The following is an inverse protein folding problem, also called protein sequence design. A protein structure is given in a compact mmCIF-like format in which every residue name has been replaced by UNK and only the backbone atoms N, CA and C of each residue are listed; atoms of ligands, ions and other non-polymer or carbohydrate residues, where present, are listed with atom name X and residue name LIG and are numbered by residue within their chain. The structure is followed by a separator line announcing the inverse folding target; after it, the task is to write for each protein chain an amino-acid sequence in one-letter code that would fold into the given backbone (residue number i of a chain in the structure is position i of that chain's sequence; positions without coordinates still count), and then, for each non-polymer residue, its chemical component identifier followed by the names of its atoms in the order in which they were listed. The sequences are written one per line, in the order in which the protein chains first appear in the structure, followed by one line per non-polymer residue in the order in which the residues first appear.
data_IF_663214540395
#
_entry.id   IF_663214540395
#
_cell.length_a   1.000
_cell.length_b   1.000
_cell.length_c   1.000
_cell.angle_alpha   90.00
_cell.angle_beta   90.00
_cell.angle_gamma   90.00
#
_symmetry.space_group_name_H-M   'P 1'
#
loop_
_entity.id
_entity.type
_entity.pdbx_description
1 polymer ?
#
# COMPACT_ATOMS: atom_id res chain seq x y z
N UNK A 1 -13.48 1.02 -63.14
CA UNK A 1 -12.92 0.29 -62.28
C UNK A 1 -12.42 0.83 -61.24
N UNK A 2 -12.58 2.19 -60.71
CA UNK A 2 -12.11 3.02 -60.10
C UNK A 2 -13.68 3.14 -58.54
N UNK A 3 -14.57 3.38 -59.35
CA UNK A 3 -15.66 3.38 -58.96
C UNK A 3 -16.51 2.13 -57.60
N UNK A 4 -16.03 0.95 -58.32
CA UNK A 4 -16.14 -0.61 -57.82
C UNK A 4 -15.71 -0.73 -56.06
N UNK A 5 -14.19 -0.20 -56.55
CA UNK A 5 -13.23 -0.47 -55.03
C UNK A 5 -13.79 0.60 -53.98
N UNK A 6 -14.43 1.67 -54.43
CA UNK A 6 -14.41 2.78 -53.29
C UNK A 6 -15.97 1.70 -53.03
N UNK A 7 -16.93 1.39 -53.41
CA UNK A 7 -18.51 1.12 -52.89
C UNK A 7 -17.99 -0.04 -52.46
N UNK A 8 -16.98 -1.03 -52.66
CA UNK A 8 -16.86 -2.14 -52.24
C UNK A 8 -15.72 -1.86 -50.58
N UNK A 9 -14.94 -1.16 -50.45
CA UNK A 9 -13.86 -0.24 -49.22
C UNK A 9 -15.16 0.53 -48.17
N UNK A 10 -16.21 1.00 -49.12
CA UNK A 10 -17.58 1.28 -47.89
C UNK A 10 -18.40 0.53 -47.24
N UNK A 11 -18.73 -0.74 -48.57
CA UNK A 11 -19.54 -1.85 -47.39
C UNK A 11 -18.65 -2.54 -46.66
N UNK A 12 -17.52 -2.50 -47.14
CA UNK A 12 -16.37 -3.55 -46.02
C UNK A 12 -16.14 -2.08 -44.52
N UNK A 13 -16.21 -1.10 -44.80
CA UNK A 13 -16.29 -0.01 -43.61
C UNK A 13 -17.81 -0.09 -42.95
N UNK A 14 -18.82 -0.22 -43.66
CA UNK A 14 -19.75 -0.09 -42.52
C UNK A 14 -20.22 -1.51 -42.02
N UNK A 15 -20.08 -2.83 -42.60
CA UNK A 15 -19.76 -4.15 -42.22
C UNK A 15 -19.29 -4.23 -41.37
N UNK A 16 -17.67 -3.68 -41.30
CA UNK A 16 -16.76 -3.95 -39.72
C UNK A 16 -17.52 -2.86 -39.11
N UNK A 17 -17.90 -1.55 -39.41
CA UNK A 17 -18.52 -1.10 -38.35
C UNK A 17 -19.76 -1.44 -37.49
N UNK A 18 -20.87 -2.32 -38.23
CA UNK A 18 -21.97 -3.01 -37.56
C UNK A 18 -21.64 -4.55 -37.09
N UNK A 19 -20.31 -5.19 -37.53
CA UNK A 19 -19.45 -6.29 -36.91
C UNK A 19 -19.02 -5.46 -35.62
N UNK A 20 -18.34 -4.39 -35.21
CA UNK A 20 -17.46 -3.55 -34.76
C UNK A 20 -18.26 -3.23 -33.55
N UNK A 21 -19.68 -2.85 -33.98
CA UNK A 21 -20.95 -2.35 -33.04
C UNK A 21 -21.51 -3.74 -32.24
N UNK A 22 -21.76 -4.47 -33.41
CA UNK A 22 -22.07 -5.90 -32.37
C UNK A 22 -21.04 -6.38 -31.54
N UNK A 23 -20.36 -6.13 -31.30
CA UNK A 23 -19.19 -6.76 -30.44
C UNK A 23 -18.34 -5.80 -29.51
N UNK A 24 -19.13 -4.75 -29.60
CA UNK A 24 -18.34 -3.89 -28.53
C UNK A 24 -20.19 -3.16 -27.72
N UNK A 25 -21.08 -3.83 -28.22
CA UNK A 25 -21.72 -4.06 -26.87
C UNK A 25 -21.12 -4.46 -26.06
N UNK A 26 -20.30 -3.70 -25.04
CA UNK A 26 -20.48 -4.39 -23.12
C UNK A 26 -21.68 -4.88 -23.27
N UNK A 27 -22.18 -5.91 -23.16
CA UNK A 27 -23.35 -6.38 -22.41
C UNK A 27 -22.85 -6.13 -20.90
N UNK A 28 -23.31 -4.61 -20.50
CA UNK A 28 -23.49 -4.41 -19.47
C UNK A 28 -24.31 -5.61 -18.72
N UNK A 29 -24.09 -6.42 -18.90
CA UNK A 29 -24.75 -7.75 -17.85
C UNK A 29 -24.81 -6.82 -16.82
N UNK A 30 -25.97 -6.90 -15.87
CA UNK A 30 -26.67 -6.33 -15.12
C UNK A 30 -26.13 -7.05 -14.21
N UNK A 31 -25.33 -6.13 -13.36
CA UNK A 31 -24.32 -7.14 -12.04
C UNK A 31 -25.49 -7.16 -11.26
N UNK A 32 -25.49 -8.66 -11.21
CA UNK A 32 -26.91 -8.46 -9.96
C UNK A 32 -25.69 -8.60 -8.36
N UNK A 33 -26.65 -8.08 -7.44
CA UNK A 33 -26.12 -7.31 -6.30
C UNK A 33 -27.24 -8.18 -5.00
N UNK A 34 -26.09 -8.98 -4.21
CA UNK A 34 -26.50 -9.51 -3.27
C UNK A 34 -26.14 -8.71 -1.56
N UNK A 35 -26.88 -8.72 -1.10
CA UNK A 35 -26.58 -8.71 0.69
C UNK A 35 -26.48 -9.98 1.53
N UNK A 36 -25.39 -10.43 1.70
CA UNK A 36 -24.99 -11.90 2.61
C UNK A 36 -25.38 -11.07 4.14
N UNK A 37 -26.19 -11.97 4.90
CA UNK A 37 -26.25 -11.87 6.31
C UNK A 37 -25.96 -12.73 7.00
N UNK A 38 -24.83 -12.93 7.64
CA UNK A 38 -24.06 -14.41 8.31
C UNK A 38 -24.74 -14.93 9.35
N UNK A 39 -26.41 -14.16 9.52
CA UNK A 39 -27.29 -15.26 10.15
C UNK A 39 -28.51 -15.40 9.88
N UNK A 40 -29.42 -16.66 10.86
CA UNK A 40 -30.35 -16.79 10.23
C UNK A 40 -31.85 -15.52 10.25
N UNK A 41 -32.87 -15.53 9.62
CA UNK A 41 -33.79 -14.54 9.67
C UNK A 41 -34.19 -13.86 11.00
N UNK A 42 -34.49 -15.14 12.26
CA UNK A 42 -34.83 -15.07 12.80
C UNK A 42 -34.11 -14.93 14.29
N UNK A 43 -32.75 -14.78 13.90
CA UNK A 43 -31.30 -14.63 14.92
C UNK A 43 -30.70 -13.00 14.67
N UNK A 44 -31.48 -12.27 13.85
CA UNK A 44 -30.06 -11.28 13.53
C UNK A 44 -30.96 -10.34 14.57
N UNK A 45 -29.66 -9.67 15.07
CA UNK A 45 -30.28 -8.72 16.24
C UNK A 45 -30.70 -7.19 15.88
N UNK A 46 -32.01 -6.68 16.51
CA UNK A 46 -32.25 -5.36 15.93
C UNK A 46 -31.53 -4.40 15.46
N UNK A 47 -30.14 -4.18 16.55
CA UNK A 47 -29.15 -3.10 15.93
C UNK A 47 -28.93 -3.54 14.41
N UNK A 48 -28.87 -4.79 13.96
CA UNK A 48 -28.38 -5.10 12.95
C UNK A 48 -29.76 -4.98 11.81
N UNK A 49 -30.69 -5.18 12.14
CA UNK A 49 -31.41 -4.55 11.32
C UNK A 49 -31.65 -3.28 10.56
N UNK A 50 -31.75 -2.36 11.95
CA UNK A 50 -31.75 -1.14 11.43
C UNK A 50 -30.65 -0.55 10.16
N UNK A 51 -29.02 -0.76 10.45
CA UNK A 51 -28.37 -1.10 9.92
C UNK A 51 -28.41 -1.47 8.26
N UNK A 52 -28.66 -3.03 8.43
CA UNK A 52 -29.24 -3.34 6.92
C UNK A 52 -30.08 -2.35 6.25
N UNK A 53 -31.52 -2.39 6.89
CA UNK A 53 -32.20 -1.28 6.47
C UNK A 53 -31.80 0.18 5.91
N UNK A 54 -31.35 0.98 6.79
CA UNK A 54 -30.44 2.26 6.34
C UNK A 54 -29.93 1.87 5.00
N UNK A 55 -28.79 0.46 5.24
CA UNK A 55 -27.96 0.41 3.53
C UNK A 55 -28.75 0.26 2.34
N UNK A 56 -29.81 -0.48 2.51
CA UNK A 56 -30.65 -0.68 1.64
C UNK A 56 -31.59 0.08 1.07
N UNK A 57 -31.62 1.23 1.68
CA UNK A 57 -32.49 2.33 0.84
C UNK A 57 -31.18 3.46 0.96
N UNK A 58 -29.84 3.08 1.01
CA UNK A 58 -28.96 4.44 0.06
C UNK A 58 -28.42 3.55 -1.16
N UNK A 59 -28.77 2.07 -1.22
CA UNK A 59 -28.77 1.47 -2.46
C UNK A 59 -29.76 1.50 -3.25
N UNK A 60 -31.18 1.36 -3.23
CA UNK A 60 -32.04 1.76 -3.62
C UNK A 60 -32.10 3.44 -4.53
N UNK A 61 -31.44 3.73 -3.47
CA UNK A 61 -30.90 5.42 -4.22
C UNK A 61 -30.21 5.85 -5.63
N UNK A 62 -29.22 4.51 -5.65
CA UNK A 62 -28.67 4.19 -6.97
C UNK A 62 -29.18 3.13 -7.72
N UNK A 63 -30.11 2.97 -7.49
CA UNK A 63 -31.01 2.22 -8.41
C UNK A 63 -30.45 0.70 -9.03
N UNK A 64 -29.51 0.32 -7.44
CA UNK A 64 -29.38 -1.06 -7.33
C UNK A 64 -30.34 -1.51 -6.99
N UNK A 65 -30.48 -2.88 -7.92
CA UNK A 65 -31.75 -3.78 -7.13
C UNK A 65 -30.64 -4.83 -6.57
N UNK A 66 -30.83 -4.94 -5.28
CA UNK A 66 -30.44 -5.68 -4.43
C UNK A 66 -31.22 -7.03 -3.64
N UNK A 67 -30.79 -8.13 -3.96
CA UNK A 67 -31.57 -9.44 -3.14
C UNK A 67 -30.22 -9.16 -1.80
N UNK A 68 -31.58 -9.44 -0.97
CA UNK A 68 -30.68 -9.87 0.43
C UNK A 68 -31.25 -11.38 1.06
N UNK A 69 -29.63 -11.97 1.53
CA UNK A 69 -29.35 -13.47 1.60
C UNK A 69 -28.87 -13.73 3.17
N UNK A 70 -29.87 -14.07 3.63
CA UNK A 70 -29.74 -14.47 4.79
C UNK A 70 -29.27 -16.35 5.18
N UNK A 71 -28.56 -16.21 6.12
CA UNK A 71 -27.55 -17.75 6.46
C UNK A 71 -28.79 -19.10 6.79
N UNK A 72 -28.89 -19.51 5.70
CA UNK A 72 -29.33 -20.75 6.00
C UNK A 72 -30.60 -21.11 4.77
N UNK A 73 -30.70 -19.90 3.85
CA UNK A 73 -31.62 -19.77 2.83
C UNK A 73 -30.92 -20.27 1.49
N UNK A 74 -29.82 -20.82 1.52
CA UNK A 74 -29.39 -21.44 -0.01
C UNK A 74 -29.94 -20.60 -1.05
N UNK A 75 -29.65 -19.44 -1.13
CA UNK A 75 -30.02 -18.26 -1.91
C UNK A 75 -28.67 -18.68 -3.17
N UNK A 76 -27.69 -18.55 -2.66
CA UNK A 76 -26.06 -18.72 -3.05
C UNK A 76 -26.05 -19.85 -3.80
N UNK A 77 -27.08 -20.76 -4.19
CA UNK A 77 -26.84 -22.02 -5.08
C UNK A 77 -26.44 -22.18 -6.48
N UNK A 78 -27.51 -20.64 -6.98
CA UNK A 78 -27.58 -20.47 -8.66
C UNK A 78 -27.50 -18.68 -8.56
N UNK A 79 -26.26 -18.28 -8.14
CA UNK A 79 -25.68 -17.44 -8.77
C UNK A 79 -25.57 -16.91 -10.58
N UNK A 80 -26.08 -15.75 -10.88
CA UNK A 80 -25.76 -14.99 -12.53
C UNK A 80 -24.28 -15.20 -12.33
N UNK A 81 -23.96 -15.50 -13.86
CA UNK A 81 -22.56 -15.30 -14.09
C UNK A 81 -21.95 -14.18 -13.86
N UNK A 82 -22.49 -12.81 -13.65
CA UNK A 82 -22.00 -11.66 -13.00
C UNK A 82 -22.37 -11.24 -11.74
N UNK A 83 -21.66 -11.63 -10.71
CA UNK A 83 -22.69 -11.49 -9.00
C UNK A 83 -21.66 -10.62 -8.59
N UNK A 84 -22.14 -10.06 -7.47
CA UNK A 84 -21.73 -9.00 -6.55
C UNK A 84 -22.35 -9.56 -5.12
N UNK A 85 -21.70 -9.77 -3.84
CA UNK A 85 -21.97 -10.08 -3.05
C UNK A 85 -21.23 -9.22 -1.89
N UNK A 86 -22.17 -8.00 -1.41
CA UNK A 86 -21.52 -7.07 -0.06
C UNK A 86 -22.05 -8.42 1.47
N UNK A 87 -21.13 -8.08 2.28
CA UNK A 87 -21.37 -8.66 3.68
C UNK A 87 -20.68 -7.54 4.68
N UNK A 88 -21.82 -7.24 5.17
CA UNK A 88 -21.76 -6.16 6.28
C UNK A 88 -21.76 -6.74 7.53
N UNK A 89 -20.36 -5.93 8.71
CA UNK A 89 -19.78 -6.46 9.42
C UNK A 89 -20.35 -4.99 10.97
N UNK A 90 -21.21 -5.21 11.01
CA UNK A 90 -21.59 -4.29 12.50
C UNK A 90 -20.64 -4.29 13.52
N UNK A 91 -20.27 -3.27 13.91
CA UNK A 91 -19.64 -2.68 15.59
C UNK A 91 -17.70 -3.33 15.09
N UNK A 92 -17.48 -3.11 16.09
CA UNK A 92 -15.90 -3.31 16.58
C UNK A 92 -15.07 -4.12 16.62
N UNK A 93 -13.34 -4.11 15.92
CA UNK A 93 -12.63 -5.42 15.93
C UNK A 93 -12.57 -5.60 17.23
N UNK A 94 -12.50 -6.98 17.95
CA UNK A 94 -11.86 -8.09 18.80
C UNK A 94 -10.65 -7.13 19.33
N UNK A 95 -10.89 -7.46 20.84
CA UNK A 95 -9.47 -6.97 21.07
C UNK A 95 -7.66 -7.87 20.63
N UNK A 96 -7.07 -6.98 20.64
CA UNK A 96 -5.41 -7.55 19.98
C UNK A 96 -5.09 -8.70 20.64
N UNK A 97 -4.94 -9.73 20.22
CA UNK A 97 -4.68 -11.35 20.52
C UNK A 97 -3.14 -11.04 21.18
N UNK A 98 -2.29 -12.00 21.69
CA UNK A 98 -0.90 -11.54 21.90
C UNK A 98 -0.12 -12.05 20.89
N UNK A 99 -0.92 -13.16 19.85
CA UNK A 99 -0.20 -13.44 18.23
C UNK A 99 -0.68 -12.37 17.13
N UNK A 100 -1.10 -11.29 17.64
CA UNK A 100 -1.09 -10.46 16.85
C UNK A 100 0.16 -9.94 15.69
N UNK A 101 -0.10 -10.08 14.54
CA UNK A 101 1.09 -9.77 13.98
C UNK A 101 2.12 -11.35 13.51
N UNK A 102 1.89 -12.57 14.04
CA UNK A 102 2.78 -13.78 13.81
C UNK A 102 1.85 -14.05 12.07
N UNK A 103 2.62 -14.03 11.19
CA UNK A 103 2.28 -14.56 10.41
C UNK A 103 2.34 -16.17 10.07
N UNK A 104 3.41 -17.05 11.23
CA UNK A 104 3.45 -17.54 10.79
C UNK A 104 2.41 -18.81 11.51
N UNK A 105 1.39 -18.51 12.03
CA UNK A 105 0.55 -19.46 12.78
C UNK A 105 -0.62 -18.89 11.66
N UNK A 106 -1.60 -20.36 11.12
CA UNK A 106 -2.22 -20.20 10.43
C UNK A 106 -4.09 -19.86 11.20
N UNK A 107 -4.27 -18.97 10.62
CA UNK A 107 -5.20 -18.39 10.88
C UNK A 107 -6.52 -19.67 10.99
N UNK A 108 -6.77 -20.56 10.46
CA UNK A 108 -7.25 -21.73 10.98
C UNK A 108 -6.87 -22.51 12.13
N UNK A 109 -6.08 -22.33 12.68
CA UNK A 109 -5.36 -23.12 14.06
C UNK A 109 -6.17 -22.03 15.25
N UNK A 110 -6.08 -20.56 14.66
CA UNK A 110 -6.28 -19.53 15.87
C UNK A 110 -8.19 -19.65 16.09
N UNK A 111 -8.70 -20.04 15.23
CA UNK A 111 -10.18 -20.04 14.81
C UNK A 111 -11.18 -20.88 16.23
N UNK A 112 -10.44 -22.18 16.40
CA UNK A 112 -10.82 -22.91 17.95
C UNK A 112 -10.16 -22.12 19.01
N UNK A 113 -9.32 -21.52 19.30
CA UNK A 113 -8.72 -20.84 20.22
C UNK A 113 -9.66 -19.57 20.42
N UNK A 114 -10.48 -19.58 21.39
CA UNK A 114 -11.84 -18.09 21.80
C UNK A 114 -10.28 -17.31 21.71
N UNK A 115 -9.29 -17.31 22.78
CA UNK A 115 -8.84 -16.43 23.39
C UNK A 115 -7.33 -15.74 22.56
N UNK A 116 -7.28 -16.74 21.69
CA UNK A 116 -6.38 -16.46 20.56
C UNK A 116 -6.92 -15.79 19.24
N UNK A 117 -8.25 -15.95 18.71
CA UNK A 117 -9.04 -15.43 17.61
C UNK A 117 -9.65 -14.27 18.22
N UNK A 118 -9.28 -13.60 19.14
CA UNK A 118 -10.21 -12.27 19.50
C UNK A 118 -10.41 -10.88 18.44
N UNK A 119 -9.30 -10.90 17.81
CA UNK A 119 -8.66 -9.88 17.03
C UNK A 119 -9.41 -10.19 15.00
N UNK A 120 -9.85 -11.59 15.07
CA UNK A 120 -10.94 -11.87 14.30
C UNK A 120 -12.24 -12.20 14.29
N UNK A 121 -12.50 -11.38 15.57
CA UNK A 121 -13.86 -11.26 15.88
C UNK A 121 -14.63 -10.21 15.20
N UNK A 122 -15.56 -9.51 14.99
CA UNK A 122 -16.36 -8.58 14.59
C UNK A 122 -17.42 -8.46 15.98
N UNK A 123 -17.31 -7.37 17.15
CA UNK A 123 -18.20 -7.50 18.24
C UNK A 123 -19.55 -6.49 18.25
N UNK A 124 -20.38 -6.38 18.33
CA UNK A 124 -21.75 -5.35 18.31
C UNK A 124 -21.53 -5.09 19.71
N UNK A 125 -22.30 -3.72 20.05
CA UNK A 125 -23.07 -3.43 20.81
C UNK A 125 -23.63 -3.80 21.94
N UNK A 126 -24.44 -4.98 20.90
CA UNK A 126 -25.19 -6.02 21.93
C UNK A 126 -24.30 -7.55 21.92
N UNK A 127 -22.91 -7.35 22.79
CA UNK A 127 -22.00 -8.22 22.51
C UNK A 127 -22.32 -9.56 21.61
N UNK A 128 -23.17 -9.58 20.67
CA UNK A 128 -23.20 -10.66 19.34
C UNK A 128 -21.54 -10.28 18.76
N UNK A 129 -21.17 -11.54 19.13
CA UNK A 129 -19.24 -11.43 18.37
C UNK A 129 -19.81 -12.54 16.73
N UNK A 130 -19.33 -11.81 15.95
CA UNK A 130 -19.18 -12.76 14.61
C UNK A 130 -17.40 -12.89 14.10
N UNK A 131 -17.44 -14.44 14.21
CA UNK A 131 -16.01 -14.35 13.75
C UNK A 131 -16.14 -14.39 11.93
N UNK A 132 -14.96 -13.39 11.52
CA UNK A 132 -15.28 -13.90 10.24
C UNK A 132 -14.42 -14.50 9.31
N UNK A 133 -13.87 -15.74 9.75
CA UNK A 133 -13.44 -17.03 9.37
C UNK A 133 -14.44 -17.76 8.80
N UNK A 134 -15.85 -18.25 10.25
CA UNK A 134 -17.07 -18.71 9.69
C UNK A 134 -17.59 -18.42 9.00
N UNK A 135 -17.53 -17.04 8.63
CA UNK A 135 -18.34 -16.21 7.42
C UNK A 135 -18.60 -17.09 6.07
N UNK A 136 -16.89 -17.42 5.51
CA UNK A 136 -16.38 -18.31 4.74
C UNK A 136 -17.55 -19.59 4.79
N UNK A 137 -17.10 -19.99 5.54
CA UNK A 137 -17.57 -21.51 5.69
C UNK A 137 -18.92 -21.54 5.82
N UNK A 138 -20.26 -20.57 5.95
CA UNK A 138 -21.21 -20.43 6.41
C UNK A 138 -21.43 -20.02 4.69
N UNK A 139 -21.17 -19.17 3.99
CA UNK A 139 -21.11 -18.69 2.84
C UNK A 139 -21.22 -20.13 1.51
N UNK A 140 -20.18 -20.88 2.24
CA UNK A 140 -19.77 -22.19 1.60
C UNK A 140 -20.97 -23.13 1.88
N UNK A 141 -21.69 -23.29 2.82
CA UNK A 141 -23.10 -23.89 3.03
C UNK A 141 -23.95 -23.58 2.39
N UNK A 142 -24.38 -22.59 1.92
CA UNK A 142 -25.56 -21.87 1.16
C UNK A 142 -25.01 -22.18 -0.09
N UNK A 143 -24.05 -22.21 -0.54
CA UNK A 143 -23.73 -22.77 -1.84
C UNK A 143 -23.03 -22.27 -2.79
N UNK A 144 -22.13 -20.84 -2.34
CA UNK A 144 -21.25 -19.78 -3.03
C UNK A 144 -20.52 -20.25 -3.75
N UNK A 145 -19.69 -21.53 -3.14
CA UNK A 145 -18.53 -22.04 -3.72
C UNK A 145 -18.92 -23.32 -4.55
N UNK A 146 -20.25 -23.66 -5.00
CA UNK A 146 -20.67 -24.65 -6.02
C UNK A 146 -20.74 -24.44 -7.15
N UNK A 147 -20.12 -25.22 -7.74
CA UNK A 147 -19.93 -25.28 -9.05
C UNK A 147 -20.28 -23.63 -9.80
N UNK A 148 -19.46 -22.68 -9.52
CA UNK A 148 -19.19 -21.16 -10.22
C UNK A 148 -18.48 -20.98 -11.18
N UNK A 149 -19.05 -20.36 -12.77
CA UNK A 149 -18.35 -20.50 -13.88
C UNK A 149 -18.09 -19.38 -14.21
N UNK A 150 -18.74 -18.48 -13.65
CA UNK A 150 -18.73 -16.83 -13.47
C UNK A 150 -17.97 -15.90 -12.75
N UNK A 151 -18.05 -14.60 -12.97
CA UNK A 151 -17.26 -13.64 -11.54
C UNK A 151 -17.92 -13.04 -11.37
N UNK A 152 -17.33 -13.12 -9.47
CA UNK A 152 -18.32 -13.23 -8.48
C UNK A 152 -17.28 -12.29 -7.75
N UNK A 153 -17.59 -10.94 -7.38
CA UNK A 153 -17.59 -9.82 -6.61
C UNK A 153 -17.59 -9.67 -4.91
N UNK A 154 -16.80 -10.21 -3.78
CA UNK A 154 -16.98 -10.16 -2.25
C UNK A 154 -16.79 -8.67 -1.85
N UNK A 155 -17.44 -7.81 -1.28
CA UNK A 155 -16.97 -6.33 -0.49
C UNK A 155 -17.37 -7.06 0.87
N UNK A 156 -16.41 -7.08 1.53
CA UNK A 156 -16.49 -6.92 3.02
C UNK A 156 -16.56 -5.20 3.82
N UNK A 157 -17.87 -5.16 4.31
CA UNK A 157 -18.09 -3.46 4.74
C UNK A 157 -17.55 -3.98 6.35
N UNK A 158 -16.95 -3.30 7.02
CA UNK A 158 -16.38 -3.28 8.43
C UNK A 158 -16.53 -1.53 8.82
N UNK A 159 -17.68 -1.54 9.53
CA UNK A 159 -18.56 -0.48 9.70
C UNK A 159 -17.65 0.75 11.00
N UNK A 160 -16.82 0.05 12.08
CA UNK A 160 -16.07 0.26 13.07
C UNK A 160 -14.99 -0.48 13.19
N UNK A 161 -14.51 -0.40 11.74
CA UNK A 161 -12.62 -1.00 11.93
C UNK A 161 -11.72 0.21 11.24
N UNK A 162 -10.45 -0.40 11.63
CA UNK A 162 -9.50 0.63 11.02
C UNK A 162 -9.05 0.16 9.90
N UNK A 163 -8.13 0.37 9.15
CA UNK A 163 -7.60 -0.45 7.80
C UNK A 163 -6.64 -1.37 7.88
N UNK A 164 -5.99 -1.74 9.22
CA UNK A 164 -4.97 -2.59 9.43
C UNK A 164 -6.00 -3.92 10.00
N UNK A 165 -7.26 -3.38 10.65
CA UNK A 165 -7.90 -4.50 11.32
C UNK A 165 -8.64 -5.13 9.88
N UNK A 166 -9.40 -4.46 9.23
CA UNK A 166 -10.01 -4.30 8.11
C UNK A 166 -9.32 -5.66 7.54
N UNK A 167 -8.20 -5.10 7.21
CA UNK A 167 -7.10 -5.96 6.59
C UNK A 167 -6.69 -7.18 7.21
N UNK A 168 -6.31 -7.22 8.01
CA UNK A 168 -6.27 -8.37 8.68
C UNK A 168 -7.53 -9.61 8.43
N UNK A 169 -9.00 -8.87 9.61
CA UNK A 169 -10.00 -9.37 9.31
C UNK A 169 -10.17 -9.92 7.62
N UNK A 170 -10.23 -9.34 6.56
CA UNK A 170 -10.41 -9.98 5.47
C UNK A 170 -9.08 -10.69 4.75
N UNK A 171 -7.82 -11.02 5.18
CA UNK A 171 -7.29 -12.11 4.90
C UNK A 171 -7.12 -13.29 5.56
N UNK A 172 -7.84 -12.93 6.81
CA UNK A 172 -8.72 -14.28 7.28
C UNK A 172 -9.75 -15.03 6.59
N UNK A 173 -10.69 -14.11 6.57
CA UNK A 173 -11.61 -14.63 5.56
C UNK A 173 -11.22 -15.57 3.97
N UNK A 174 -10.09 -14.48 3.32
CA UNK A 174 -9.45 -15.49 1.86
C UNK A 174 -8.70 -16.12 2.32
N UNK A 175 -7.86 -16.25 4.13
CA UNK A 175 -7.18 -17.64 3.70
C UNK A 175 -8.40 -18.99 4.31
N UNK A 176 -9.44 -18.94 4.40
CA UNK A 176 -10.51 -19.63 4.81
C UNK A 176 -11.22 -19.92 3.58
N UNK A 177 -11.37 -19.26 2.88
CA UNK A 177 -11.89 -19.27 1.27
C UNK A 177 -10.93 -20.02 0.35
N UNK A 178 -9.75 -19.98 0.71
CA UNK A 178 -8.34 -20.98 0.10
C UNK A 178 -8.84 -22.69 0.30
N UNK A 179 -9.79 -23.07 0.94
CA UNK A 179 -9.89 -24.27 1.74
C UNK A 179 -10.75 -24.75 0.25
N UNK A 180 -11.21 -24.42 -0.22
CA UNK A 180 -12.29 -24.81 -1.15
C UNK A 180 -11.58 -24.70 -2.42
N UNK A 181 -11.46 -25.34 -3.04
CA UNK A 181 -10.84 -25.88 -4.38
C UNK A 181 -11.39 -24.60 -5.48
N UNK A 182 -12.17 -24.30 -5.48
CA UNK A 182 -13.20 -24.30 -6.05
C UNK A 182 -12.78 -22.52 -6.62
N UNK A 183 -12.91 -21.87 -5.12
CA UNK A 183 -12.12 -20.06 -5.28
C UNK A 183 -10.82 -20.14 -6.16
N UNK A 184 -9.93 -21.35 -6.38
CA UNK A 184 -9.04 -20.73 -7.49
C UNK A 184 -9.04 -20.96 -8.61
N UNK A 185 -10.10 -20.61 -9.40
CA UNK A 185 -10.24 -20.41 -10.80
C UNK A 185 -10.26 -19.10 -10.81
N UNK A 186 -9.77 -18.08 -9.78
CA UNK A 186 -9.65 -16.94 -9.83
C UNK A 186 -10.74 -16.16 -10.52
N UNK A 187 -11.89 -16.39 -10.44
CA UNK A 187 -13.53 -15.84 -10.39
C UNK A 187 -13.87 -14.94 -9.31
N UNK A 188 -13.31 -14.85 -7.98
CA UNK A 188 -13.40 -14.15 -7.16
C UNK A 188 -12.88 -13.11 -6.70
N UNK A 189 -13.44 -11.87 -6.83
CA UNK A 189 -12.86 -10.53 -6.20
C UNK A 189 -13.44 -10.01 -5.03
N UNK A 190 -12.10 -9.94 -4.02
CA UNK A 190 -12.29 -9.82 -2.44
C UNK A 190 -12.04 -8.20 -2.80
N UNK A 191 -12.64 -7.70 -1.96
CA UNK A 191 -12.78 -5.83 -1.52
C UNK A 191 -12.86 -5.68 -0.23
N UNK A 192 -12.38 -4.85 0.34
CA UNK A 192 -13.18 -4.67 1.87
C UNK A 192 -13.29 -2.81 1.97
N UNK A 193 -14.41 -2.63 2.90
CA UNK A 193 -14.36 -1.15 2.68
C UNK A 193 -14.47 -0.95 4.48
N UNK A 194 -13.89 0.19 5.20
CA UNK A 194 -13.75 0.80 6.29
C UNK A 194 -13.82 2.21 6.69
N UNK A 195 -14.88 2.29 8.06
CA UNK A 195 -14.76 4.03 8.27
C UNK A 195 -14.11 5.08 8.70
N UNK A 196 -13.46 4.24 8.88
CA UNK A 196 -11.72 5.24 9.60
C UNK A 196 -10.74 5.32 8.59
N UNK A 197 -10.77 6.15 7.59
CA UNK A 197 -9.56 6.33 6.74
C UNK A 197 -8.55 7.05 7.68
N UNK A 198 -7.83 5.73 8.38
CA UNK A 198 -6.55 6.71 9.07
C UNK A 198 -5.05 6.04 8.26
N UNK A 199 -4.83 7.06 6.62
CA UNK A 199 -3.41 7.33 6.28
C UNK A 199 -2.63 5.73 6.20
N UNK A 200 -2.57 5.39 5.27
CA UNK A 200 -1.08 5.03 4.88
C UNK A 200 -0.95 3.49 5.18
N UNK A 201 -1.00 2.56 4.17
CA UNK A 201 -1.53 1.28 4.37
C UNK A 201 -0.90 0.98 2.96
N UNK A 202 0.69 1.10 2.79
CA UNK A 202 1.30 0.00 1.83
C UNK A 202 1.06 -1.53 2.18
N UNK A 203 0.37 -2.08 1.47
CA UNK A 203 0.02 -3.54 1.48
C UNK A 203 -0.23 -3.78 -0.11
N UNK A 204 1.17 -4.28 -0.96
CA UNK A 204 0.80 -5.05 -2.03
C UNK A 204 0.60 -6.41 -1.79
N UNK A 205 -0.79 -7.21 -2.26
CA UNK A 205 -0.97 -8.16 -2.94
C UNK A 205 -2.53 -8.11 -3.71
N UNK A 206 -1.94 -7.73 -4.40
CA UNK A 206 -3.40 -7.96 -6.02
C UNK A 206 -4.84 -8.57 -5.76
N UNK A 207 -5.20 -7.77 -6.15
CA UNK A 207 -6.55 -7.94 -7.82
C UNK A 207 -6.45 -6.94 -8.20
N UNK A 208 -6.40 -6.92 -9.73
CA UNK A 208 -6.28 -5.69 -10.74
C UNK A 208 -7.88 -5.30 -10.52
N UNK A 209 -7.57 -3.74 -10.21
CA UNK A 209 -9.08 -2.82 -10.80
C UNK A 209 -8.94 -2.64 -12.22
N UNK A 210 -9.53 -1.76 -12.98
CA UNK A 210 -9.42 -1.07 -14.09
C UNK A 210 -9.06 0.44 -13.40
N UNK A 211 -7.92 0.94 -13.81
CA UNK A 211 -7.44 2.19 -12.91
C UNK A 211 -7.99 3.24 -13.40
N UNK A 212 -9.00 4.32 -12.79
CA UNK A 212 -9.53 5.15 -13.12
C UNK A 212 -8.23 6.54 -13.70
N UNK A 213 -9.08 7.35 -14.49
CA UNK A 213 -8.02 8.30 -15.00
C UNK A 213 -7.39 9.15 -13.86
N UNK A 214 -8.09 9.05 -12.79
CA UNK A 214 -7.70 10.20 -11.78
C UNK A 214 -6.29 9.09 -10.94
N UNK A 215 -6.51 7.97 -10.55
CA UNK A 215 -5.67 7.13 -10.01
C UNK A 215 -4.46 6.73 -11.04
N UNK A 216 -4.38 7.19 -12.67
CA UNK A 216 -3.27 6.79 -13.25
C UNK A 216 -2.21 8.08 -13.11
N UNK A 217 -3.20 8.95 -12.65
CA UNK A 217 -2.95 10.16 -12.95
C UNK A 217 -1.65 10.20 -11.28
N UNK A 218 -2.96 9.84 -10.22
CA UNK A 218 -2.09 9.77 -9.21
C UNK A 218 -0.76 8.96 -8.66
N UNK A 219 -0.61 7.78 -9.64
CA UNK A 219 0.35 6.87 -9.52
C UNK A 219 1.27 7.21 -10.69
N UNK A 220 1.42 8.06 -11.93
CA UNK A 220 2.32 8.71 -11.85
C UNK A 220 2.77 9.66 -10.94
N UNK A 221 1.92 10.68 -10.24
CA UNK A 221 2.37 11.24 -9.24
C UNK A 221 3.15 10.52 -7.97
N UNK A 222 2.89 9.10 -8.10
CA UNK A 222 3.70 8.79 -6.76
C UNK A 222 4.94 7.81 -7.22
N UNK A 223 4.77 6.97 -8.62
CA UNK A 223 5.78 7.08 -8.80
C UNK A 223 7.03 7.85 -8.87
N UNK A 224 6.52 9.11 -9.63
CA UNK A 224 7.57 10.40 -9.85
C UNK A 224 8.05 11.27 -8.33
N UNK A 225 7.41 10.49 -7.38
CA UNK A 225 7.90 10.56 -5.97
C UNK A 225 8.52 9.24 -5.44
N UNK A 226 7.85 8.58 -5.56
CA UNK A 226 8.72 6.93 -4.80
C UNK A 226 10.59 7.34 -6.16
N UNK A 227 10.89 6.96 -6.80
CA UNK A 227 11.61 7.42 -7.93
C UNK A 227 12.45 8.14 -7.59
N UNK A 228 11.39 9.50 -6.82
CA UNK A 228 12.86 10.59 -6.49
C UNK A 228 13.25 10.21 -4.96
N UNK A 229 12.52 9.71 -3.98
CA UNK A 229 12.91 9.84 -2.75
C UNK A 229 13.54 8.75 -2.41
N UNK A 230 14.00 7.21 -3.35
CA UNK A 230 14.74 5.95 -3.19
C UNK A 230 15.77 5.76 -3.83
N UNK A 231 16.23 6.31 -4.62
CA UNK A 231 17.17 6.39 -5.59
C UNK A 231 18.43 6.84 -5.17
N UNK A 232 19.46 5.60 -4.92
CA UNK A 232 20.56 6.67 -4.33
C UNK A 232 21.31 7.84 -5.38
N UNK A 233 21.34 8.23 -6.47
CA UNK A 233 21.52 9.16 -6.75
C UNK A 233 20.75 10.33 -6.58
N UNK A 234 20.05 10.20 -6.08
CA UNK A 234 19.42 11.77 -5.35
C UNK A 234 19.33 12.02 -3.74
N UNK A 235 20.50 11.09 -3.55
CA UNK A 235 21.12 11.01 -1.87
C UNK A 235 22.07 12.72 -2.35
N UNK A 236 22.19 12.99 -0.78
CA UNK A 236 23.32 14.59 -0.78
C UNK A 236 24.41 14.01 -0.81
N UNK A 237 25.10 14.48 -1.11
CA UNK A 237 26.88 13.84 -1.67
C UNK A 237 27.94 15.11 -1.22
N UNK A 238 28.76 14.08 -0.63
CA UNK A 238 30.11 14.95 -0.16
C UNK A 238 31.17 14.36 -1.23
N UNK A 239 31.63 15.37 -2.10
CA UNK A 239 32.87 15.13 -3.12
C UNK A 239 33.77 14.91 -2.24
N UNK A 240 35.07 13.92 -2.88
CA UNK A 240 36.53 13.62 -2.56
C UNK A 240 36.95 15.51 -1.78
N UNK A 241 37.10 16.34 -3.22
CA UNK A 241 37.37 17.35 -2.79
C UNK A 241 36.95 18.64 -1.57
N UNK A 242 35.37 18.47 -1.15
CA UNK A 242 35.18 18.93 -0.18
C UNK A 242 35.87 18.08 0.82
N UNK A 243 36.10 16.86 1.08
CA UNK A 243 36.51 16.21 2.16
C UNK A 243 38.09 16.73 2.51
N UNK A 244 39.02 16.81 1.53
CA UNK A 244 39.78 17.32 1.37
C UNK A 244 40.12 18.38 1.76
N UNK A 245 39.78 19.41 1.59
CA UNK A 245 38.97 20.83 1.82
C UNK A 245 39.18 20.68 3.92
N UNK A 246 38.01 20.08 4.24
CA UNK A 246 38.16 19.89 5.45
C UNK A 246 38.99 19.17 6.15
N UNK A 247 39.71 17.97 6.00
CA UNK A 247 40.80 17.75 5.92
C UNK A 247 41.97 18.44 6.07
N UNK A 248 41.86 19.44 5.24
CA UNK A 248 43.28 20.04 5.31
C UNK A 248 43.29 21.54 6.27
N UNK A 249 41.53 22.20 6.48
CA UNK A 249 41.00 22.47 7.40
C UNK A 249 41.59 22.68 8.82
N UNK A 250 41.00 21.26 8.85
CA UNK A 250 41.03 20.39 10.32
C UNK A 250 42.80 20.07 10.85
N UNK A 251 43.53 19.63 9.72
CA UNK A 251 45.27 19.82 10.33
C UNK A 251 46.26 20.92 10.16
N UNK A 252 45.32 22.13 9.59
CA UNK A 252 46.02 23.37 9.96
C UNK A 252 45.77 24.22 11.23
N UNK A 253 44.37 23.61 11.83
CA UNK A 253 44.28 23.88 12.81
C UNK A 253 44.46 23.34 13.71
N UNK A 254 45.09 21.73 13.79
CA UNK A 254 46.24 21.30 14.62
C UNK A 254 47.42 21.67 14.46
N UNK A 255 48.22 22.03 13.19
CA UNK A 255 49.70 22.86 13.44
C UNK A 255 49.50 24.12 13.67
N UNK A 256 48.84 24.60 13.88
CA UNK A 256 48.17 26.32 14.69
C UNK A 256 48.42 25.98 16.32
N UNK A 257 48.37 24.69 17.24
CA UNK A 257 48.82 24.34 18.28
C UNK A 257 50.37 24.73 18.43
N UNK A 258 50.41 25.10 20.04
CA UNK A 258 51.73 25.06 20.04
C UNK A 258 52.51 26.39 19.19
N UNK A 259 51.80 27.12 19.39
CA UNK A 259 52.21 28.47 18.33
C UNK A 259 52.77 28.39 17.20
N UNK A 260 52.03 27.17 16.60
CA UNK A 260 52.64 27.23 15.33
C UNK A 260 54.03 25.86 15.38
N UNK A 261 54.52 25.87 16.33
CA UNK A 261 55.32 24.37 16.30
C UNK A 261 54.98 23.54 16.35
N UNK A 262 53.93 22.81 16.64
CA UNK A 262 53.06 21.58 16.11
C UNK A 262 53.47 21.13 14.70
N UNK A 263 52.95 22.20 13.42
CA UNK A 263 53.07 22.21 11.99
C UNK A 263 54.33 22.48 11.72
N UNK A 264 55.51 22.96 12.28
CA UNK A 264 57.07 23.29 11.93
C UNK A 264 57.42 21.65 12.23
N UNK A 265 57.37 20.84 13.26
CA UNK A 265 57.47 19.16 13.95
C UNK A 265 56.96 18.23 13.16
N UNK A 266 55.83 18.78 12.50
CA UNK A 266 54.52 17.69 11.83
C UNK A 266 54.21 16.74 13.02
N UNK A 267 53.98 17.36 14.47
CA UNK A 267 53.34 16.76 15.26
C UNK A 267 51.78 16.78 15.35
N UNK A 268 51.35 16.90 14.22
CA UNK A 268 49.84 16.90 14.17
C UNK A 268 48.74 15.63 14.68
N UNK A 269 49.70 14.82 14.47
CA UNK A 269 49.31 13.14 14.89
C UNK A 269 48.80 13.02 16.39
N UNK A 270 49.59 13.74 17.44
CA UNK A 270 49.52 14.20 18.52
C UNK A 270 48.35 14.49 19.02
N UNK A 271 48.12 15.79 18.34
CA UNK A 271 46.43 16.04 18.50
C UNK A 271 45.66 15.76 17.82
N UNK A 272 45.23 15.14 16.82
CA UNK A 272 44.38 14.12 16.59
C UNK A 272 43.94 12.71 17.42
N UNK A 273 42.25 12.78 17.86
CA UNK A 273 42.07 11.72 18.90
C UNK A 273 41.92 10.31 17.25
N UNK A 274 41.80 9.28 17.94
CA UNK A 274 41.89 8.50 17.48
C UNK A 274 40.71 8.14 16.21
N UNK A 275 39.21 8.64 16.54
CA UNK A 275 38.30 8.64 16.14
C UNK A 275 38.49 9.72 14.85
N UNK A 276 39.36 10.76 14.72
CA UNK A 276 39.36 12.01 13.87
C UNK A 276 40.35 11.00 12.76
N UNK A 277 41.10 10.39 13.33
CA UNK A 277 42.07 9.74 11.82
C UNK A 277 41.46 8.55 11.74
N UNK A 278 40.72 7.67 11.90
CA UNK A 278 39.57 7.04 11.34
C UNK A 278 38.80 7.20 10.60
N UNK A 279 37.84 8.42 10.44
CA UNK A 279 36.93 9.41 10.16
C UNK A 279 38.03 10.07 9.29
N UNK A 280 38.98 10.56 9.04
CA UNK A 280 39.54 11.03 8.20
C UNK A 280 40.17 10.12 7.35
N UNK A 281 40.42 8.47 7.34
CA UNK A 281 41.18 7.58 6.52
C UNK A 281 39.92 7.09 5.50
N UNK A 282 38.70 6.97 6.23
CA UNK A 282 37.25 6.22 5.87
C UNK A 282 36.55 7.87 4.39
N UNK A 283 36.62 8.82 5.13
CA UNK A 283 36.77 10.25 4.28
C UNK A 283 37.63 10.18 3.02
N UNK A 284 38.63 9.95 3.52
CA UNK A 284 39.33 10.39 2.15
C UNK A 284 39.39 9.01 1.17
N UNK A 285 38.96 7.65 1.51
CA UNK A 285 38.71 6.88 0.71
C UNK A 285 38.38 6.94 -0.49
N UNK A 286 39.12 6.57 -2.01
CA UNK A 286 38.44 6.82 -3.29
C UNK A 286 38.01 6.03 -3.79
N UNK A 287 37.25 4.71 -2.99
CA UNK A 287 36.78 3.85 -3.77
C UNK A 287 35.39 3.72 -3.06
N UNK A 288 35.09 4.95 -2.30
CA UNK A 288 33.49 5.10 -1.61
C UNK A 288 33.11 6.36 -2.65
N UNK A 289 31.75 5.90 -2.53
CA UNK A 289 30.82 6.36 -3.32
C UNK A 289 30.65 8.14 -2.64
N UNK A 290 30.12 9.19 -3.17
CA UNK A 290 30.05 10.43 -2.33
C UNK A 290 28.69 10.62 -1.43
N UNK A 291 28.13 9.61 -1.94
CA UNK A 291 26.81 9.30 -1.16
C UNK A 291 26.79 8.32 0.39
N UNK A 292 27.95 7.65 0.04
CA UNK A 292 28.26 6.86 1.24
C UNK A 292 28.97 7.41 2.12
N UNK A 293 30.04 8.76 1.84
CA UNK A 293 30.89 9.42 2.36
C UNK A 293 29.81 10.19 3.01
N UNK A 294 28.93 10.98 2.07
CA UNK A 294 28.37 11.63 2.82
C UNK A 294 27.37 11.29 4.40
N UNK A 295 26.47 9.57 4.23
CA UNK A 295 26.16 8.94 4.80
C UNK A 295 26.89 8.78 6.34
N UNK A 296 28.36 8.34 5.93
CA UNK A 296 29.06 8.59 7.03
C UNK A 296 29.73 9.61 8.05
N UNK A 297 30.01 10.40 6.96
CA UNK A 297 30.19 12.07 7.27
C UNK A 297 28.72 12.20 8.51
N UNK A 298 27.32 12.17 7.73
CA UNK A 298 26.49 12.24 9.03
C UNK A 298 26.11 11.43 10.37
N UNK A 299 26.92 10.71 10.33
CA UNK A 299 26.65 9.44 11.61
C UNK A 299 27.74 9.93 12.55
N UNK A 300 28.78 10.13 11.79
CA UNK A 300 30.17 10.74 12.60
C UNK A 300 29.98 11.90 13.50
N UNK A 301 29.28 12.87 12.91
CA UNK A 301 29.00 14.35 13.60
C UNK A 301 27.54 13.66 14.67
N UNK A 302 26.81 12.78 14.55
CA UNK A 302 25.93 12.68 15.43
C UNK A 302 26.44 12.19 16.95
N UNK A 303 27.41 11.21 16.35
CA UNK A 303 27.97 10.58 17.56
C UNK A 303 29.13 11.41 18.11
N UNK A 304 29.86 12.09 17.29
CA UNK A 304 31.50 12.79 18.36
C UNK A 304 30.87 13.94 18.06
N UNK A 305 30.19 15.02 18.85
CA UNK A 305 29.22 16.13 18.60
C UNK A 305 30.51 17.33 19.12
N UNK A 306 31.24 16.88 19.76
CA UNK A 306 32.33 17.91 20.56
C UNK A 306 33.49 17.70 19.88
N UNK A 307 33.71 16.71 18.55
CA UNK A 307 35.20 16.54 18.04
C UNK A 307 35.30 18.33 17.36
N UNK A 308 36.18 18.18 17.09
CA UNK A 308 36.52 19.39 16.52
C UNK A 308 36.84 19.04 14.52
N UNK A 309 36.86 17.88 14.52
CA UNK A 309 36.74 17.43 12.77
C UNK A 309 35.43 17.95 12.86
N UNK A 310 34.40 17.46 13.76
CA UNK A 310 32.67 17.15 13.32
C UNK A 310 32.62 19.20 13.35
N UNK A 311 32.95 20.00 13.98
CA UNK A 311 32.88 21.30 13.80
C UNK A 311 33.05 21.70 12.80
N UNK A 312 34.27 20.95 11.61
CA UNK A 312 34.57 21.76 10.39
C UNK A 312 33.82 20.97 9.24
N UNK A 313 33.16 19.84 9.98
CA UNK A 313 32.86 19.05 8.75
C UNK A 313 31.05 19.41 9.10
N UNK A 314 31.05 20.07 9.73
CA UNK A 314 29.21 20.49 9.90
C UNK A 314 28.89 21.41 8.98
N UNK A 315 29.45 22.80 8.54
CA UNK A 315 28.72 23.65 7.32
C UNK A 315 29.01 23.23 6.33
N UNK A 316 30.06 21.96 5.91
CA UNK A 316 30.22 21.67 4.39
C UNK A 316 29.14 20.57 4.29
N UNK A 317 28.17 19.58 5.43
CA UNK A 317 27.69 19.18 5.21
C UNK A 317 26.06 19.74 5.26
N UNK A 318 26.15 20.75 5.88
CA UNK A 318 24.48 21.90 6.27
C UNK A 318 24.67 22.50 4.31
N UNK A 319 25.37 22.63 4.05
CA UNK A 319 25.70 23.21 2.62
C UNK A 319 25.43 22.08 1.52
N UNK A 320 26.08 21.05 2.05
CA UNK A 320 25.73 19.97 0.48
C UNK A 320 23.92 19.43 0.81
N UNK A 321 23.51 19.87 2.00
CA UNK A 321 21.75 19.50 2.52
C UNK A 321 21.18 20.48 1.67
N UNK A 322 21.90 21.67 1.72
CA UNK A 322 20.84 22.88 0.93
C UNK A 322 21.44 22.95 -0.57
N UNK A 323 22.48 22.59 -0.86
CA UNK A 323 22.17 22.65 -2.21
C UNK A 323 21.66 21.56 -2.71
N UNK A 324 21.29 20.52 -2.57
CA UNK A 324 20.79 19.31 -2.36
C UNK A 324 19.12 19.54 -3.01
N UNK A 325 18.34 20.02 -1.37
CA UNK A 325 17.45 20.79 -1.73
C UNK A 325 16.91 21.59 -2.89
N UNK A 326 18.01 22.35 -3.22
CA UNK A 326 17.62 23.69 -4.21
C UNK A 326 17.78 23.02 -5.32
N UNK A 327 18.48 21.84 -5.69
CA UNK A 327 18.79 20.92 -6.90
C UNK A 327 17.42 20.42 -7.14
N UNK A 328 16.85 19.75 -5.63
CA UNK A 328 15.24 19.61 -5.70
C UNK A 328 14.36 20.11 -6.33
N UNK A 329 14.25 21.71 -5.66
CA UNK A 329 12.98 22.20 -6.04
C UNK A 329 13.08 22.36 -7.70
N UNK A 330 14.36 22.63 -8.12
CA UNK A 330 14.88 22.55 -9.73
C UNK A 330 13.93 21.97 -10.70
N UNK A 331 14.13 20.37 -9.98
CA UNK A 331 14.58 19.30 -10.55
C UNK A 331 12.62 19.47 -10.35
N UNK A 332 11.73 19.49 -9.46
CA UNK A 332 10.37 19.24 -9.53
C UNK A 332 9.86 20.57 -10.18
N UNK A 333 10.64 21.42 -10.23
CA UNK A 333 9.73 22.66 -11.15
C UNK A 333 10.17 22.21 -13.13
N UNK A 334 10.58 21.88 -12.89
CA UNK A 334 11.48 21.43 -14.64
C UNK A 334 10.39 20.38 -15.02
N UNK A 335 10.49 19.58 -14.61
CA UNK A 335 9.11 18.03 -14.83
C UNK A 335 7.66 18.26 -15.00
N UNK A 336 7.36 19.66 -13.53
CA UNK A 336 6.08 19.95 -13.67
C UNK A 336 5.48 20.80 -15.13
N UNK A 337 6.36 21.69 -15.56
CA UNK A 337 6.59 21.85 -16.80
C UNK A 337 6.31 21.21 -18.01
N UNK A 338 6.50 19.91 -17.78
CA UNK A 338 6.68 18.73 -18.96
C UNK A 338 5.32 18.16 -19.18
N UNK A 339 4.02 17.89 -17.51
CA UNK A 339 3.20 17.87 -17.40
C UNK A 339 1.88 18.70 -18.24
N UNK A 340 1.84 19.99 -18.31
CA UNK A 340 1.29 21.04 -18.83
C UNK A 340 1.52 21.17 -20.29
N UNK A 341 2.08 20.06 -21.03
CA UNK A 341 2.01 20.39 -22.76
C UNK A 341 1.20 18.83 -22.94
#
# INVERSE_FOLDING_TARGET
MVTLYTYYFFLCIIITKIYLNDTFEEVILEMSHYLYIPFRKKEVPPNYKKIIEEWLSLEERQESKITVCYYGEKKLKQLPLNSKISVIFPGKPGKKSPLHGIEAVATETLRFFENLSLHLRVTDESKNSILIPEVADKMQEDGLLDAFDGRLQIKLIYLDANAKEASIMTSSFLNSLKKYKEHERGAIKLQFLSNNPTTNANLDQTHKTKKTKLESFREQAEQGRHCIYNLKEHYPKLSLGEVAHVIRDYYQYKSSRCCGLSGLLSLNWLFSSTESKEAINYLSNDQISDVDRFAYASRFLKRYKENHLTQILAPVLEKALIQHESNWETELHSRALQFEL
#
